data_IF_387824504687
#
_entry.id   IF_387824504687
#
_cell.length_a   1.000
_cell.length_b   1.000
_cell.length_c   1.000
_cell.angle_alpha   90.00
_cell.angle_beta   90.00
_cell.angle_gamma   90.00
#
_symmetry.space_group_name_H-M   'P 1'
#
loop_
_entity.id
_entity.type
_entity.pdbx_description
1 polymer ?
#
# COMPACT_ATOMS: atom_id res chain seq x y z
N UNK A 1 20.88 -6.72 2.38
CA UNK A 1 19.13 -6.57 3.28
C UNK A 1 18.56 -6.87 1.64
N UNK A 2 17.55 -8.33 2.51
CA UNK A 2 16.50 -8.96 1.64
C UNK A 2 15.49 -7.66 1.67
N UNK A 3 14.80 -6.78 1.00
CA UNK A 3 14.20 -6.07 0.93
C UNK A 3 12.68 -6.91 0.99
N UNK A 4 11.81 -6.98 1.90
CA UNK A 4 10.45 -8.01 1.90
C UNK A 4 9.67 -7.18 1.26
N UNK A 5 8.56 -7.99 0.33
CA UNK A 5 7.57 -7.62 -0.79
C UNK A 5 6.66 -6.73 0.08
N UNK A 6 6.52 -6.90 1.40
CA UNK A 6 5.66 -5.67 1.64
C UNK A 6 6.07 -4.83 2.09
N UNK A 7 7.40 -4.40 2.09
CA UNK A 7 7.94 -3.33 2.33
C UNK A 7 8.09 -2.67 1.15
N UNK A 8 8.44 -2.92 0.37
CA UNK A 8 7.97 -2.43 -1.21
C UNK A 8 6.21 -1.96 -1.46
N UNK A 9 5.43 -3.20 -1.15
CA UNK A 9 4.26 -2.49 -1.45
C UNK A 9 3.56 -1.43 -0.22
N UNK A 10 4.32 -1.50 0.75
CA UNK A 10 3.77 0.10 1.88
C UNK A 10 4.19 1.47 1.48
N UNK A 11 5.67 1.26 0.89
CA UNK A 11 6.19 2.31 0.39
C UNK A 11 5.84 2.62 -0.88
N UNK A 12 5.40 2.15 -1.86
CA UNK A 12 4.69 2.25 -3.45
C UNK A 12 3.32 3.16 -2.76
N UNK A 13 2.33 2.77 -1.55
CA UNK A 13 1.25 3.65 -1.04
C UNK A 13 1.65 4.42 -0.53
N UNK A 14 2.34 4.59 0.44
CA UNK A 14 2.67 6.05 0.88
C UNK A 14 3.33 6.81 -0.10
N UNK A 15 4.02 6.70 -1.23
CA UNK A 15 4.50 7.44 -2.40
C UNK A 15 3.38 7.80 -3.62
N UNK A 16 2.28 7.04 -3.17
CA UNK A 16 1.38 7.46 -4.43
C UNK A 16 -0.08 7.76 -3.88
N UNK A 17 0.01 8.23 -1.88
CA UNK A 17 -1.37 8.65 -1.73
C UNK A 17 -1.28 10.60 -1.93
N UNK A 18 -0.39 10.93 -2.16
CA UNK A 18 -0.11 12.63 -1.92
C UNK A 18 -0.50 13.07 -3.41
N UNK A 19 -0.02 11.77 -4.97
CA UNK A 19 -0.75 11.85 -5.94
C UNK A 19 -2.17 11.56 -6.10
N UNK A 20 -2.83 11.50 -5.30
CA UNK A 20 -3.98 10.84 -5.68
C UNK A 20 -5.07 12.14 -4.94
N UNK A 21 -5.93 12.66 -5.50
CA UNK A 21 -6.91 13.68 -5.77
C UNK A 21 -7.91 13.77 -4.47
N UNK A 22 -7.97 12.41 -4.07
CA UNK A 22 -9.15 11.60 -3.20
C UNK A 22 -8.58 12.05 -1.70
N UNK A 23 -9.29 12.54 -0.47
CA UNK A 23 -8.74 12.56 0.80
C UNK A 23 -8.70 11.12 0.90
N UNK A 24 -7.83 10.92 1.83
CA UNK A 24 -6.98 9.79 2.93
C UNK A 24 -8.26 9.02 3.41
N UNK A 25 -9.39 9.52 3.64
CA UNK A 25 -10.50 8.75 3.98
C UNK A 25 -11.33 8.47 2.95
N UNK A 26 -11.78 9.28 1.89
CA UNK A 26 -11.94 8.76 0.81
C UNK A 26 -11.13 6.70 0.30
N UNK A 27 -9.87 7.15 -0.09
CA UNK A 27 -9.35 6.13 0.17
C UNK A 27 -9.68 4.97 0.98
N UNK A 28 -9.36 5.26 2.09
CA UNK A 28 -9.85 4.04 3.26
C UNK A 28 -11.07 3.77 3.09
N UNK A 29 -12.30 4.16 2.56
CA UNK A 29 -12.98 3.82 3.10
C UNK A 29 -13.75 2.80 1.42
N UNK A 30 -13.16 3.40 0.08
CA UNK A 30 -13.38 2.48 -0.75
C UNK A 30 -12.60 1.19 -0.54
N UNK A 31 -11.19 0.98 0.34
CA UNK A 31 -10.52 0.36 0.00
C UNK A 31 -10.98 -0.83 1.24
N UNK A 32 -12.50 -0.43 2.31
CA UNK A 32 -12.83 -1.17 3.36
C UNK A 32 -11.45 -1.16 4.53
N UNK A 33 -10.76 -0.49 4.31
CA UNK A 33 -9.53 -0.20 5.37
C UNK A 33 -10.15 0.88 6.47
N UNK A 34 -9.28 0.63 8.09
CA UNK A 34 -9.90 1.99 8.84
C UNK A 34 -8.66 2.97 8.42
N UNK A 35 -9.62 4.31 8.39
CA UNK A 35 -8.91 5.44 8.20
C UNK A 35 -7.78 5.75 8.99
N UNK A 36 -7.98 5.71 10.56
CA UNK A 36 -6.57 5.88 11.37
C UNK A 36 -5.51 4.63 11.35
N UNK A 37 -5.60 3.61 10.40
CA UNK A 37 -4.49 3.04 10.39
C UNK A 37 -3.95 3.38 9.12
N UNK A 38 -4.36 3.74 8.18
CA UNK A 38 -3.84 4.30 7.07
C UNK A 38 -3.18 5.77 7.17
N UNK A 39 -4.00 6.52 8.09
CA UNK A 39 -3.41 7.49 8.06
C UNK A 39 -1.81 7.34 9.12
N UNK A 40 -1.88 6.24 10.12
CA UNK A 40 -0.52 5.70 10.69
C UNK A 40 0.15 5.19 9.73
N UNK A 41 0.18 4.48 8.73
CA UNK A 41 1.12 4.56 8.00
C UNK A 41 1.48 5.60 7.19
N UNK A 42 0.50 6.64 6.77
CA UNK A 42 1.37 7.69 5.65
C UNK A 42 2.47 8.39 6.85
N UNK A 43 1.72 8.33 8.28
CA UNK A 43 2.77 8.77 9.25
C UNK A 43 4.02 8.25 9.26
N UNK A 44 4.22 6.85 9.16
CA UNK A 44 5.70 6.17 9.43
C UNK A 44 5.63 5.05 10.70
N UNK A 45 4.29 5.61 11.23
CA UNK A 45 4.35 4.93 12.82
C UNK A 45 4.08 3.33 12.76
N UNK A 46 2.73 3.22 12.00
CA UNK A 46 2.61 1.82 12.13
C UNK A 46 2.28 1.03 10.25
N UNK A 47 2.66 0.14 10.01
CA UNK A 47 2.11 -0.87 8.41
C UNK A 47 0.40 -1.08 8.82
N UNK A 48 0.54 -1.44 7.61
CA UNK A 48 -0.96 -2.26 7.62
C UNK A 48 -0.64 -3.87 7.54
N UNK A 49 -1.83 -4.58 7.45
CA UNK A 49 -1.43 -6.32 7.50
C UNK A 49 -1.49 -5.80 5.64
N UNK A 50 -0.36 -7.45 5.05
CA UNK A 50 -0.80 -7.41 4.28
C UNK A 50 -2.41 -7.52 2.86
N UNK A 51 -2.91 -7.93 3.37
CA UNK A 51 -4.54 -7.60 2.66
C UNK A 51 -4.90 -6.08 3.28
N UNK A 52 -4.94 -5.66 4.13
CA UNK A 52 -5.16 -4.08 3.92
C UNK A 52 -4.23 -3.07 2.75
N UNK A 53 -3.18 -3.63 3.02
CA UNK A 53 -2.17 -2.89 1.91
C UNK A 53 -2.16 -3.31 0.77
N UNK A 54 -2.79 -4.41 -0.02
CA UNK A 54 -3.29 -4.77 -1.07
C UNK A 54 -4.64 -4.86 -1.68
N UNK A 55 -5.48 -4.50 -0.31
CA UNK A 55 -7.01 -3.52 -1.12
C UNK A 55 -6.74 -2.27 -1.17
N UNK A 56 -5.65 -1.17 -0.32
CA UNK A 56 -5.66 0.08 -0.62
C UNK A 56 -4.80 0.14 -1.81
N UNK A 57 -3.77 -0.36 -2.04
CA UNK A 57 -3.10 -0.96 -3.31
C UNK A 57 -3.83 -0.76 -4.76
N UNK A 58 -4.88 -1.70 -4.36
CA UNK A 58 -6.04 -2.07 -5.62
C UNK A 58 -6.76 -0.44 -6.04
N UNK A 59 -7.32 0.02 -4.75
CA UNK A 59 -8.19 1.35 -5.19
C UNK A 59 -6.72 2.40 -5.93
N UNK A 60 -5.69 2.49 -5.25
CA UNK A 60 -4.96 3.15 -5.70
C UNK A 60 -4.33 2.94 -7.08
N UNK A 61 -4.39 1.67 -7.91
CA UNK A 61 -4.27 1.39 -9.19
C UNK A 61 -2.83 0.38 -9.00
N UNK A 62 -2.33 0.23 -7.77
CA UNK A 62 -0.99 -0.25 -8.38
C UNK A 62 -0.92 -1.82 -8.17
N UNK A 63 -0.15 -1.97 -9.09
CA UNK A 63 -0.04 -3.62 -9.49
C UNK A 63 1.47 -4.01 -9.31
N UNK A 64 1.59 -5.12 -8.47
CA UNK A 64 2.67 -5.80 -8.36
C UNK A 64 2.93 -7.20 -9.02
N UNK A 65 3.93 -6.74 -10.06
CA UNK A 65 4.16 -8.33 -10.89
C UNK A 65 5.00 -9.02 -10.11
N UNK A 66 5.20 -10.44 -9.91
CA UNK A 66 6.17 -11.18 -9.29
C UNK A 66 7.02 -11.96 -10.68
N UNK A 67 8.55 -11.40 -10.84
CA UNK A 67 8.72 -12.22 -12.22
C UNK A 67 9.94 -13.02 -11.19
N UNK A 68 9.57 -14.12 -11.63
CA UNK A 68 10.09 -15.71 -11.33
C UNK A 68 11.30 -16.24 -11.46
N UNK A 69 12.70 -15.64 -11.30
CA UNK A 69 14.04 -15.78 -12.60
C UNK A 69 13.34 -17.36 -12.98
N UNK A 70 13.74 -17.74 -14.03
CA UNK A 70 13.52 -19.04 -14.88
C UNK A 70 15.67 -19.70 -14.63
N UNK A 71 15.21 -20.33 -13.63
CA UNK A 71 16.12 -21.08 -13.34
C UNK A 71 17.39 -21.85 -14.83
N UNK A 72 18.16 -21.51 -15.06
CA UNK A 72 19.39 -22.25 -16.33
C UNK A 72 19.76 -23.21 -15.78
#
# INVERSE_FOLDING_TARGET
MIFSMESRLLQAIIETIPSDDRSLRAIADEAGVNVSALSRLVAGERGLSIEAAEAVAGVLGIRFTIRIPKRK
#
